data_IF_106654842417
#
_entry.id   IF_106654842417
#
_cell.length_a   1.000
_cell.length_b   1.000
_cell.length_c   1.000
_cell.angle_alpha   90.00
_cell.angle_beta   90.00
_cell.angle_gamma   90.00
#
_symmetry.space_group_name_H-M   'P 1'
#
loop_
_entity.id
_entity.type
_entity.pdbx_description
1 polymer ?
#
# COMPACT_ATOMS: atom_id res chain seq x y z
N UNK A 1 -10.22 12.72 7.21
CA UNK A 1 -8.91 12.89 6.41
C UNK A 1 -8.05 11.59 5.28
N UNK A 2 -7.70 11.80 4.19
CA UNK A 2 -6.83 11.04 3.31
C UNK A 2 -5.44 11.37 2.77
N UNK A 3 -4.86 10.56 2.86
CA UNK A 3 -3.30 10.53 2.97
C UNK A 3 -2.66 9.01 1.66
N UNK A 4 -2.61 9.44 0.34
CA UNK A 4 -2.41 8.37 -0.75
C UNK A 4 -0.56 8.66 -0.91
N UNK A 5 -0.13 7.69 -1.14
CA UNK A 5 1.00 8.07 -1.82
C UNK A 5 1.79 6.51 -2.49
N UNK A 6 2.50 6.15 -3.14
CA UNK A 6 3.05 5.67 -4.23
C UNK A 6 5.01 5.31 -4.19
N UNK A 7 5.02 4.47 -4.75
CA UNK A 7 6.99 3.95 -4.47
C UNK A 7 7.62 4.49 -5.00
N UNK A 8 8.61 5.10 -5.10
CA UNK A 8 9.61 6.33 -5.41
C UNK A 8 10.36 4.78 -6.55
N UNK A 9 11.06 5.96 -7.29
CA UNK A 9 10.78 5.53 -9.21
C UNK A 9 12.05 4.53 -9.16
N UNK A 10 13.02 4.43 -8.18
CA UNK A 10 14.15 3.89 -7.90
C UNK A 10 13.44 2.18 -7.06
N UNK A 11 12.44 2.31 -6.58
CA UNK A 11 12.01 1.00 -5.94
C UNK A 11 11.58 0.23 -6.91
N UNK A 12 12.59 -0.94 -7.41
CA UNK A 12 11.77 -2.40 -8.24
C UNK A 12 11.44 -3.80 -7.74
N UNK A 13 11.79 -3.91 -5.97
CA UNK A 13 11.51 -4.94 -5.73
C UNK A 13 10.08 -4.86 -5.49
N UNK A 14 9.36 -4.42 -4.93
CA UNK A 14 8.27 -4.37 -5.33
C UNK A 14 7.04 -3.50 -5.25
N UNK A 15 5.97 -3.05 -5.46
CA UNK A 15 5.19 -2.12 -6.06
C UNK A 15 3.71 -1.88 -4.56
N UNK A 16 3.16 -0.84 -4.78
CA UNK A 16 1.55 -0.89 -3.95
C UNK A 16 0.89 -1.90 -3.30
N UNK A 17 1.01 -2.38 -4.55
CA UNK A 17 -0.09 -3.70 -4.32
C UNK A 17 0.79 -4.87 -3.25
N UNK A 18 2.07 -5.48 -3.60
CA UNK A 18 2.72 -5.74 -2.13
C UNK A 18 2.76 -5.07 -1.11
N UNK A 19 2.95 -4.52 -0.90
CA UNK A 19 2.86 -3.34 0.40
C UNK A 19 1.35 -3.62 1.04
N UNK A 20 0.08 -3.29 0.38
CA UNK A 20 -1.28 -3.45 0.29
C UNK A 20 -1.55 -5.10 1.13
N UNK A 21 -1.01 -6.15 -0.14
CA UNK A 21 -0.90 -7.63 0.69
C UNK A 21 0.14 -7.62 1.76
N UNK A 22 0.64 -7.00 1.88
CA UNK A 22 1.59 -7.72 3.25
C UNK A 22 0.95 -6.64 4.52
N UNK A 23 0.57 -5.72 4.01
CA UNK A 23 -0.06 -5.04 5.45
C UNK A 23 -1.16 -5.77 6.10
N UNK A 24 -1.74 -6.42 5.21
CA UNK A 24 -3.01 -7.28 5.10
C UNK A 24 -2.65 -8.49 5.98
N UNK A 25 -1.47 -9.00 6.15
CA UNK A 25 -0.98 -9.89 7.03
C UNK A 25 -0.65 -9.53 8.64
N UNK A 26 -0.62 -8.07 8.43
CA UNK A 26 -0.58 -7.37 9.87
C UNK A 26 -1.99 -7.12 10.35
N UNK A 27 -2.92 -7.41 9.67
CA UNK A 27 -4.44 -6.95 9.56
C UNK A 27 -4.91 -5.22 9.49
N UNK A 28 -4.14 -5.11 8.12
CA UNK A 28 -4.48 -3.85 7.84
C UNK A 28 -5.37 -3.90 6.18
N UNK A 29 -6.14 -3.40 6.62
CA UNK A 29 -7.21 -3.10 5.05
C UNK A 29 -6.79 -1.85 4.31
N UNK A 30 -5.64 -1.68 3.88
CA UNK A 30 -5.20 -0.64 2.93
C UNK A 30 -5.47 -0.86 1.28
N UNK A 31 -6.23 0.26 0.84
CA UNK A 31 -6.35 -0.57 -0.80
C UNK A 31 -5.65 0.45 -1.75
N UNK A 32 -4.87 -0.55 -2.38
CA UNK A 32 -4.20 -0.27 -3.20
C UNK A 32 -4.61 0.05 -4.71
N UNK A 33 -4.45 1.07 -6.05
CA UNK A 33 -5.39 0.89 -6.94
C UNK A 33 -4.58 1.79 -7.59
N UNK A 34 -4.86 2.11 -9.63
CA UNK A 34 -3.86 2.31 -10.31
C UNK A 34 -5.10 3.61 -10.93
N UNK A 35 -5.15 4.54 -10.85
CA UNK A 35 -5.83 6.15 -11.09
C UNK A 35 -6.34 5.71 -12.86
N UNK A 36 -7.51 6.56 -12.94
CA UNK A 36 -8.18 6.18 -14.25
C UNK A 36 -7.34 6.90 -15.25
N UNK A 37 -7.89 6.64 -16.57
CA UNK A 37 -7.95 6.96 -18.21
C UNK A 37 -6.86 8.01 -17.84
N UNK A 38 -5.60 7.95 -18.56
CA UNK A 38 -4.92 9.86 -18.49
C UNK A 38 -4.07 9.61 -17.56
N UNK A 39 -4.07 8.79 -16.26
CA UNK A 39 -3.22 8.53 -15.56
C UNK A 39 -2.74 7.29 -15.21
N UNK A 40 -3.37 6.10 -15.76
CA UNK A 40 -3.08 4.75 -15.21
C UNK A 40 -1.14 4.14 -15.48
N UNK A 41 -0.81 5.57 -15.72
CA UNK A 41 0.95 5.00 -15.03
C UNK A 41 0.98 4.79 -13.79
N UNK A 42 0.40 5.54 -12.40
CA UNK A 42 0.22 5.90 -11.51
C UNK A 42 -0.63 4.63 -10.30
N UNK A 43 0.32 4.02 -9.89
CA UNK A 43 -0.92 3.20 -8.97
C UNK A 43 -0.48 3.65 -7.50
N UNK A 44 -1.25 3.55 -6.19
CA UNK A 44 -1.04 4.55 -4.99
C UNK A 44 -1.40 3.47 -3.99
N UNK A 45 -0.93 3.55 -2.80
CA UNK A 45 -1.99 3.04 -1.95
C UNK A 45 -2.61 3.86 -1.27
N UNK A 46 -3.66 3.88 -0.15
CA UNK A 46 -4.38 5.04 0.10
C UNK A 46 -5.22 4.91 1.75
N UNK A 47 -4.39 5.16 2.50
CA UNK A 47 -4.92 5.45 4.21
C UNK A 47 -5.77 6.44 4.16
N UNK A 48 -7.35 6.11 4.93
CA UNK A 48 -8.25 7.03 5.59
C UNK A 48 -8.19 6.96 7.07
N UNK A 49 -8.10 8.15 7.74
CA UNK A 49 -7.96 9.05 8.35
C UNK A 49 -9.39 9.03 9.04
N UNK A 50 -10.39 8.02 9.42
CA UNK A 50 -11.59 8.51 10.23
C UNK A 50 -11.61 8.30 12.08
N UNK A 51 -12.74 9.48 12.15
CA UNK A 51 -13.20 9.32 13.86
C UNK A 51 -12.52 7.74 14.31
N UNK A 52 -11.15 8.11 15.29
CA UNK A 52 -10.87 6.78 15.93
C UNK A 52 -9.38 6.31 15.57
N UNK A 53 -9.12 7.17 14.24
CA UNK A 53 -7.17 6.75 13.52
C UNK A 53 -6.51 7.90 15.00
N UNK A 54 -6.12 6.99 15.83
CA UNK A 54 -5.74 8.21 16.88
C UNK A 54 -4.06 7.93 16.99
N UNK A 55 -3.19 8.93 17.05
CA UNK A 55 -2.08 8.93 17.31
C UNK A 55 -1.30 7.42 17.32
N UNK A 56 -1.59 6.94 18.57
CA UNK A 56 -1.57 5.67 18.81
C UNK A 56 -1.58 4.39 17.57
N UNK A 57 -2.56 4.54 17.41
CA UNK A 57 -2.72 3.47 16.26
C UNK A 57 -2.25 3.70 14.94
N UNK A 58 -1.89 5.54 14.62
CA UNK A 58 -0.92 5.72 13.33
C UNK A 58 0.87 5.06 13.49
N UNK A 59 0.77 5.07 15.15
CA UNK A 59 2.57 4.66 15.92
C UNK A 59 2.72 2.97 15.14
N UNK A 60 1.92 2.37 15.27
CA UNK A 60 1.22 0.75 15.31
C UNK A 60 1.43 0.64 13.63
N UNK A 61 0.50 1.24 13.05
CA UNK A 61 0.27 1.26 11.38
C UNK A 61 2.05 1.44 10.80
N UNK A 62 2.63 2.86 11.56
CA UNK A 62 3.64 2.88 10.76
C UNK A 62 4.86 1.49 11.12
N UNK A 63 4.80 1.00 12.67
CA UNK A 63 5.49 0.35 12.78
C UNK A 63 5.45 -1.27 11.91
N UNK A 64 4.50 -1.54 11.66
CA UNK A 64 3.58 -2.46 10.80
C UNK A 64 4.44 -2.47 9.34
N UNK A 65 4.20 -1.13 8.68
CA UNK A 65 4.53 -0.50 7.57
C UNK A 65 6.06 -1.02 7.41
N UNK A 66 6.74 -0.29 8.27
CA UNK A 66 8.27 -0.72 8.44
C UNK A 66 8.61 -2.31 8.15
N UNK A 67 7.55 -2.89 9.40
CA UNK A 67 7.88 -4.41 8.86
C UNK A 67 7.74 -5.21 7.76
N UNK A 68 6.61 -4.74 7.44
CA UNK A 68 6.35 -5.15 5.67
C UNK A 68 6.97 -4.75 4.87
N UNK A 69 7.34 -3.72 4.72
CA UNK A 69 8.67 -3.49 3.59
C UNK A 69 10.47 -3.39 3.69
N UNK A 70 10.37 -4.15 4.86
CA UNK A 70 11.88 -4.56 5.42
C UNK A 70 11.86 -6.46 4.97
N UNK A 71 10.42 -6.87 4.81
CA UNK A 71 10.57 -7.72 3.91
C UNK A 71 10.70 -7.75 2.28
N UNK A 72 9.78 -6.84 1.76
CA UNK A 72 9.34 -6.75 0.57
C UNK A 72 11.01 -6.15 -0.25
N UNK A 73 11.96 -5.63 0.29
CA UNK A 73 13.02 -4.82 0.02
C UNK A 73 14.09 -5.94 -0.30
N UNK A 74 13.92 -7.19 0.42
CA UNK A 74 14.04 -8.47 -0.47
C UNK A 74 14.23 -9.41 -1.16
N UNK A 75 12.89 -9.42 -1.68
CA UNK A 75 12.16 -9.93 -2.76
C UNK A 75 13.44 -10.05 -4.14
N UNK A 76 13.31 -10.85 -5.28
CA UNK A 76 13.65 -10.29 -6.69
C UNK A 76 12.70 -9.74 -7.33
N UNK A 77 11.65 -9.28 -7.20
CA UNK A 77 10.91 -8.28 -7.79
C UNK A 77 9.65 -8.47 -7.45
N UNK A 78 8.61 -7.46 -8.14
CA UNK A 78 7.02 -8.03 -7.29
C UNK A 78 6.50 -8.91 -7.77
N UNK A 79 5.23 -9.35 -7.13
CA UNK A 79 5.07 -10.89 -6.63
C UNK A 79 3.39 -10.91 -6.60
N UNK A 80 3.18 -10.95 -8.04
CA UNK A 80 1.19 -11.37 -8.12
C UNK A 80 0.58 -10.38 -9.52
N UNK A 81 -0.15 -10.49 -9.74
CA UNK A 81 -1.36 -9.86 -10.61
C UNK A 81 -1.66 -8.51 -10.09
N UNK A 82 -1.21 -8.10 -10.79
CA UNK A 82 -2.27 -6.44 -10.46
C UNK A 82 -3.50 -6.61 -9.95
N UNK A 83 -4.09 -7.10 -10.79
CA UNK A 83 -5.43 -7.17 -11.56
C UNK A 83 -6.55 -7.76 -9.65
N UNK A 84 -5.73 -8.70 -9.29
CA UNK A 84 -6.14 -9.24 -8.26
C UNK A 84 -6.02 -8.24 -6.90
N UNK A 85 -5.78 -7.25 -6.88
CA UNK A 85 -5.40 -6.15 -5.80
C UNK A 85 -6.34 -5.12 -5.86
N UNK A 86 -7.33 -4.98 -7.05
CA UNK A 86 -7.94 -3.77 -6.98
C UNK A 86 -9.73 -4.35 -6.56
N UNK A 87 -9.80 -4.36 -5.01
CA UNK A 87 -11.07 -4.98 -4.66
C UNK A 87 -11.97 -4.01 -4.11
N UNK A 88 -11.62 -2.64 -4.38
CA UNK A 88 -12.73 -1.49 -3.96
C UNK A 88 -12.34 -0.45 -4.59
N UNK A 89 -13.31 -0.33 -5.77
CA UNK A 89 -13.74 0.92 -6.91
C UNK A 89 -14.83 1.73 -5.95
N UNK A 90 -14.15 3.03 -6.06
CA UNK A 90 -15.23 4.20 -5.38
C UNK A 90 -15.83 4.90 -6.93
#
# INVERSE_FOLDING_TARGET
>A
PVFAFTTADHVTAYDVFDVSRRLREYGWLVPAYTFPPNREDLSVLRVVCRNGFSHNLADIFLADLTRALDGLRRQQGPTGDREAATGFHH
#
